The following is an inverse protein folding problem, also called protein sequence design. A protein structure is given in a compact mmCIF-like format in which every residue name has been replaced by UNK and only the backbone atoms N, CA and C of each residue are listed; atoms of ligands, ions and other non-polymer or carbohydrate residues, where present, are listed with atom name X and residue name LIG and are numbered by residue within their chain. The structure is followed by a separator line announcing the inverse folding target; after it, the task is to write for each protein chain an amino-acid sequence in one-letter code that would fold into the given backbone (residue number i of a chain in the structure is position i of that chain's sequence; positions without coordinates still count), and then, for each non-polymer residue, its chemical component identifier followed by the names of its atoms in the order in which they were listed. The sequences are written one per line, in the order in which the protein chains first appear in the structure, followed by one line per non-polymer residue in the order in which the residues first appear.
data_IF_117889660488
#
_entry.id   IF_117889660488
#
_cell.length_a   1.000
_cell.length_b   1.000
_cell.length_c   1.000
_cell.angle_alpha   90.00
_cell.angle_beta   90.00
_cell.angle_gamma   90.00
#
_symmetry.space_group_name_H-M   'P 1'
#
loop_
_entity.id
_entity.type
_entity.pdbx_description
1 polymer ?
#
# COMPACT_ATOMS: atom_id res chain seq x y z
N UNK A 1 0.70 -24.88 -6.56
CA UNK A 1 0.52 -23.30 -6.63
C UNK A 1 1.67 -23.09 -6.53
N UNK A 2 2.47 -22.07 -6.74
CA UNK A 2 3.86 -21.42 -6.67
C UNK A 2 3.26 -21.05 -5.17
N UNK A 3 3.93 -21.34 -3.98
CA UNK A 3 3.63 -20.18 -2.76
C UNK A 3 5.10 -19.19 -3.12
N UNK A 4 4.49 -17.78 -3.89
CA UNK A 4 5.18 -16.62 -3.47
C UNK A 4 5.49 -15.98 -2.38
N UNK A 5 6.17 -15.48 -1.70
CA UNK A 5 6.12 -14.50 -0.40
C UNK A 5 5.13 -13.63 -0.85
N UNK A 6 4.22 -13.24 -0.16
CA UNK A 6 3.54 -12.00 0.50
C UNK A 6 3.96 -10.88 1.12
N UNK A 7 3.56 -9.84 0.65
CA UNK A 7 4.24 -8.37 1.19
C UNK A 7 2.56 -7.52 1.24
N UNK A 8 2.45 -6.94 2.04
CA UNK A 8 1.50 -5.49 2.19
C UNK A 8 2.31 -4.09 2.36
N UNK A 9 2.12 -3.02 2.01
CA UNK A 9 2.16 -2.15 2.70
C UNK A 9 1.13 -1.12 2.61
N UNK A 10 1.17 -0.21 3.75
CA UNK A 10 0.22 0.90 3.55
C UNK A 10 0.96 1.97 4.16
N UNK A 11 0.12 3.25 3.59
CA UNK A 11 0.55 4.64 3.21
C UNK A 11 -0.42 5.44 3.25
N UNK A 12 -0.37 6.07 4.43
CA UNK A 12 -1.30 7.25 4.80
C UNK A 12 -0.88 8.26 4.35
N UNK A 13 -2.13 8.97 3.44
CA UNK A 13 -1.30 10.30 2.66
C UNK A 13 -2.99 11.37 3.17
N UNK A 14 -2.35 12.77 3.93
CA UNK A 14 -3.67 13.52 4.27
C UNK A 14 -4.79 13.87 3.10
N UNK A 15 -4.83 13.08 1.67
CA UNK A 15 -6.41 13.02 0.95
C UNK A 15 -6.28 11.55 0.77
N UNK A 16 -5.59 10.70 1.22
CA UNK A 16 -6.26 9.25 0.88
C UNK A 16 -4.89 8.08 1.36
N UNK A 17 -5.59 6.89 2.04
CA UNK A 17 -4.43 5.82 1.97
C UNK A 17 -4.81 5.14 1.00
N UNK A 18 -3.17 4.32 0.82
CA UNK A 18 -3.51 2.97 -0.07
C UNK A 18 -2.98 2.25 0.61
N UNK A 19 -3.61 0.72 0.23
CA UNK A 19 -3.14 -0.61 0.30
C UNK A 19 -2.64 -1.24 -0.47
N UNK A 20 -0.88 -1.58 -0.55
CA UNK A 20 -0.98 -2.51 -1.41
C UNK A 20 -0.35 -3.82 -1.38
N UNK A 21 -1.06 -4.82 -1.89
CA UNK A 21 -0.98 -5.95 -1.87
C UNK A 21 0.39 -6.40 -2.88
N UNK A 22 1.37 -7.61 -2.65
CA UNK A 22 2.78 -7.62 -3.57
C UNK A 22 2.82 -9.10 -3.25
N UNK A 23 3.40 -9.74 -4.61
CA UNK A 23 3.37 -11.09 -4.57
C UNK A 23 4.86 -11.03 -4.99
N UNK A 24 6.05 -11.59 -4.06
CA UNK A 24 7.29 -11.90 -4.77
C UNK A 24 7.56 -13.27 -4.91
N UNK A 25 7.86 -13.30 -6.27
CA UNK A 25 8.36 -14.68 -6.70
C UNK A 25 10.03 -14.50 -6.89
N UNK A 26 10.52 -15.29 -5.83
CA UNK A 26 11.80 -15.23 -6.08
C UNK A 26 12.87 -16.33 -6.64
N UNK A 27 13.15 -16.80 -7.36
CA UNK A 27 14.37 -17.85 -7.39
C UNK A 27 15.67 -17.67 -7.19
N UNK A 28 17.10 -18.60 -7.59
CA UNK A 28 18.42 -17.90 -7.42
C UNK A 28 18.99 -16.70 -8.04
N UNK A 29 18.80 -16.21 -8.95
CA UNK A 29 18.97 -15.88 -9.72
C UNK A 29 18.24 -14.27 -10.17
N UNK A 30 16.75 -14.05 -9.79
CA UNK A 30 16.30 -12.86 -10.18
C UNK A 30 15.02 -12.91 -9.14
N UNK A 31 14.43 -11.71 -8.76
CA UNK A 31 13.00 -11.41 -8.23
C UNK A 31 12.25 -10.57 -9.06
N UNK A 32 10.67 -11.38 -9.12
CA UNK A 32 9.98 -10.41 -9.87
C UNK A 32 8.25 -9.78 -9.04
N UNK A 33 8.36 -9.01 -8.78
CA UNK A 33 7.26 -8.72 -7.91
C UNK A 33 5.68 -8.16 -8.28
N UNK A 34 4.76 -8.92 -8.59
CA UNK A 34 3.79 -9.02 -8.27
C UNK A 34 2.36 -8.24 -7.81
N UNK A 35 2.06 -6.50 -8.43
CA UNK A 35 1.30 -6.30 -7.75
C UNK A 35 0.22 -7.03 -8.17
N UNK A 36 -0.71 -7.71 -6.81
CA UNK A 36 -1.99 -8.41 -6.97
C UNK A 36 -3.30 -7.49 -6.27
N UNK A 37 -2.85 -6.43 -5.29
CA UNK A 37 -4.19 -5.62 -5.27
C UNK A 37 -3.50 -4.30 -5.00
N UNK A 38 -4.19 -2.69 -5.50
CA UNK A 38 -3.76 -1.45 -5.14
C UNK A 38 -5.30 -1.05 -4.32
N UNK A 39 -5.61 -0.74 -3.01
CA UNK A 39 -6.90 -0.58 -3.01
C UNK A 39 -6.29 1.20 -2.36
N UNK A 40 -7.41 2.39 -2.76
CA UNK A 40 -7.22 3.27 -2.67
C UNK A 40 -8.60 3.79 -1.74
N UNK A 41 -8.13 4.17 -0.73
CA UNK A 41 -9.59 4.97 -0.11
C UNK A 41 -9.39 6.44 0.35
N UNK A 42 -10.09 7.13 -0.13
CA UNK A 42 -10.56 8.64 0.69
C UNK A 42 -10.57 8.98 1.96
N UNK A 43 -10.19 9.60 2.36
CA UNK A 43 -9.64 9.88 4.29
C UNK A 43 -9.77 11.40 4.50
N UNK A 44 -9.44 12.22 3.66
CA UNK A 44 -9.07 13.42 3.66
C UNK A 44 -8.74 13.74 5.27
N UNK A 45 -8.02 13.28 5.86
CA UNK A 45 -7.03 13.69 6.86
C UNK A 45 -6.63 15.35 6.90
N UNK A 46 -6.36 15.65 5.74
CA UNK A 46 -5.53 16.95 5.89
C UNK A 46 -6.38 18.31 5.86
N UNK A 47 -7.71 17.90 5.95
CA UNK A 47 -9.05 18.76 6.27
C UNK A 47 -8.91 19.18 7.37
N UNK A 48 -9.08 18.66 8.38
CA UNK A 48 -9.10 18.67 10.02
C UNK A 48 -7.90 19.43 10.13
N UNK A 49 -6.51 18.64 9.72
CA UNK A 49 -5.17 18.91 10.00
C UNK A 49 -5.06 20.81 9.55
N UNK A 50 -5.96 20.75 8.78
CA UNK A 50 -4.99 22.35 8.29
C UNK A 50 -6.14 23.17 8.62
N UNK A 51 -7.46 23.05 9.13
CA UNK A 51 -8.19 24.36 9.68
C UNK A 51 -8.23 24.27 11.10
N UNK A 52 -7.78 23.24 11.37
CA UNK A 52 -8.46 23.02 13.37
C UNK A 52 -6.85 22.45 13.85
N UNK A 53 -5.55 21.86 12.80
CA UNK A 53 -4.38 21.50 13.32
C UNK A 53 -4.35 20.23 14.14
N UNK A 54 -5.25 19.76 14.39
CA UNK A 54 -5.29 18.00 14.78
C UNK A 54 -5.96 17.46 13.55
N UNK A 55 -6.05 15.67 14.26
CA UNK A 55 -6.59 14.39 13.04
C UNK A 55 -7.39 13.60 13.91
#
# INVERSE_FOLDING_TARGET
MESGLKFASIDIGSNAMRLLFCRVLQNSKSAKFIKESLIRMPLRLGEDAFTVGNI
#
